data_IF_912860490516
#
_entry.id   IF_912860490516
#
_cell.length_a   1.000
_cell.length_b   1.000
_cell.length_c   1.000
_cell.angle_alpha   90.00
_cell.angle_beta   90.00
_cell.angle_gamma   90.00
#
_symmetry.space_group_name_H-M   'P 1'
#
loop_
_entity.id
_entity.type
_entity.pdbx_description
1 polymer ?
#
# COMPACT_ATOMS: atom_id res chain seq x y z
N UNK A 1 -4.76 -13.53 -7.37
CA UNK A 1 -3.66 -13.25 -7.78
C UNK A 1 -3.74 -12.19 -8.74
N UNK A 2 -4.92 -11.72 -9.62
CA UNK A 2 -5.21 -10.67 -10.70
C UNK A 2 -5.18 -9.43 -10.13
N UNK A 3 -6.21 -9.29 -8.75
CA UNK A 3 -6.32 -8.44 -7.68
C UNK A 3 -5.09 -7.30 -7.50
N UNK A 4 -3.85 -7.79 -6.75
CA UNK A 4 -2.80 -7.50 -6.12
C UNK A 4 -1.84 -6.17 -7.74
N UNK A 5 -1.93 -6.78 -9.13
CA UNK A 5 -1.32 -6.17 -10.23
C UNK A 5 -1.82 -5.00 -10.35
N UNK A 6 -3.10 -4.87 -10.30
CA UNK A 6 -4.07 -3.67 -10.25
C UNK A 6 -3.91 -2.64 -9.79
N UNK A 7 -3.63 -2.55 -8.39
CA UNK A 7 -3.97 -1.92 -7.36
C UNK A 7 -2.92 -1.43 -7.15
N UNK A 8 -1.37 -2.45 -7.55
CA UNK A 8 0.07 -1.82 -7.68
C UNK A 8 -0.20 -1.02 -8.50
N UNK A 9 -0.42 -1.24 -9.77
CA UNK A 9 -0.63 -0.37 -10.80
C UNK A 9 -1.53 1.17 -10.54
N UNK A 10 -2.59 0.86 -9.59
CA UNK A 10 -3.08 1.75 -9.49
C UNK A 10 -2.53 2.91 -8.31
N UNK A 11 -1.88 2.45 -7.88
CA UNK A 11 -0.99 2.94 -6.88
C UNK A 11 0.42 3.88 -7.19
N UNK A 12 1.26 2.97 -8.08
CA UNK A 12 2.11 3.67 -8.70
C UNK A 12 1.84 5.00 -9.86
N UNK A 13 0.17 5.17 -10.07
CA UNK A 13 -0.32 5.86 -11.01
C UNK A 13 0.02 7.01 -10.09
N UNK A 14 -1.09 6.63 -9.05
CA UNK A 14 -1.29 8.09 -8.19
C UNK A 14 0.33 9.01 -6.78
N UNK A 15 0.77 7.97 -7.28
CA UNK A 15 2.18 8.45 -6.46
C UNK A 15 2.70 9.14 -7.45
N UNK A 16 2.72 8.82 -8.76
CA UNK A 16 3.48 9.68 -9.99
C UNK A 16 2.54 10.99 -10.22
N UNK A 17 1.05 11.43 -9.85
CA UNK A 17 0.82 12.08 -10.22
C UNK A 17 0.12 12.51 -8.58
N UNK A 18 0.58 13.68 -7.90
CA UNK A 18 0.37 14.34 -6.60
C UNK A 18 -0.24 15.46 -7.24
N UNK A 19 -1.55 14.98 -7.74
CA UNK A 19 -2.47 16.33 -7.37
C UNK A 19 -2.32 16.71 -5.89
N UNK A 20 -2.80 18.48 -6.46
CA UNK A 20 -2.41 18.83 -5.00
C UNK A 20 -3.56 19.55 -4.37
N UNK A 21 -4.68 18.60 -4.26
CA UNK A 21 -5.94 18.20 -3.96
C UNK A 21 -6.11 17.39 -2.73
N UNK A 22 -6.16 17.61 -1.55
CA UNK A 22 -6.38 17.38 -0.27
C UNK A 22 -7.45 16.47 -0.66
N UNK A 23 -8.36 16.50 -0.98
CA UNK A 23 -9.72 15.70 -1.38
C UNK A 23 -9.35 14.46 -1.77
N UNK A 24 -8.27 14.11 -2.82
CA UNK A 24 -8.30 13.01 -3.56
C UNK A 24 -7.37 11.88 -2.79
N UNK A 25 -6.59 12.29 -1.54
CA UNK A 25 -6.25 11.71 -0.55
C UNK A 25 -7.66 10.68 0.23
N UNK A 26 -8.35 11.16 -0.39
CA UNK A 26 -9.56 10.27 0.65
C UNK A 26 -10.51 9.90 0.10
N UNK A 27 -9.82 9.39 -1.68
CA UNK A 27 -10.56 8.19 -2.36
C UNK A 27 -10.06 6.75 -2.03
N UNK A 28 -10.78 6.27 -0.79
CA UNK A 28 -10.77 4.72 -0.35
C UNK A 28 -10.25 3.99 -1.59
N UNK A 29 -9.35 2.67 -1.36
CA UNK A 29 -8.94 1.59 -2.68
C UNK A 29 -10.41 1.34 -2.75
N UNK A 30 -11.50 1.21 -2.23
CA UNK A 30 -12.43 0.30 -3.08
C UNK A 30 -13.31 1.50 -4.58
N UNK A 31 -12.97 2.90 -4.44
CA UNK A 31 -13.40 3.74 -5.55
C UNK A 31 -12.60 3.59 -6.35
N UNK A 32 -11.20 3.69 -5.99
CA UNK A 32 -10.32 3.37 -7.58
C UNK A 32 -10.40 2.19 -8.35
N UNK A 33 -11.01 1.08 -7.28
CA UNK A 33 -11.23 -0.23 -7.94
C UNK A 33 -12.32 -0.07 -8.08
N UNK A 34 -13.51 0.70 -8.29
CA UNK A 34 -14.81 0.92 -8.95
C UNK A 34 -14.61 1.36 -10.27
N UNK A 35 -13.37 2.49 -10.39
CA UNK A 35 -13.48 3.09 -11.27
C UNK A 35 -12.54 2.60 -12.27
N UNK A 36 -11.63 2.01 -11.62
CA UNK A 36 -10.52 0.80 -12.65
C UNK A 36 -12.15 -0.31 -13.37
N UNK A 37 -12.67 -0.38 -12.68
CA UNK A 37 -14.11 -1.76 -13.12
C UNK A 37 -14.51 -1.33 -14.59
N UNK A 38 -15.04 0.10 -14.62
CA UNK A 38 -15.68 1.07 -15.18
C UNK A 38 -14.69 1.24 -16.20
N UNK A 39 -13.76 1.75 -16.29
CA UNK A 39 -12.88 2.02 -17.19
C UNK A 39 -12.45 0.63 -18.30
N UNK A 40 -12.41 -0.64 -17.60
CA UNK A 40 -12.02 -1.88 -18.41
C UNK A 40 -13.96 -2.39 -19.11
N UNK A 41 -14.91 -1.92 -18.12
CA UNK A 41 -15.98 -2.42 -18.82
C UNK A 41 -16.40 -1.37 -19.75
N UNK A 42 -16.39 -0.61 -19.95
CA UNK A 42 -16.24 0.48 -21.14
C UNK A 42 -15.58 0.22 -22.54
N UNK A 43 -16.82 -0.69 -23.11
CA UNK A 43 -16.47 -1.32 -24.17
C UNK A 43 -16.71 -0.11 -25.53
N UNK A 44 -15.54 0.41 -25.33
CA UNK A 44 -14.73 1.01 -26.76
C UNK A 44 -13.74 0.78 -27.28
N UNK A 45 -13.42 -0.03 -28.21
CA UNK A 45 -12.07 -0.34 -29.17
C UNK A 45 -11.21 0.60 -28.78
N UNK A 46 -10.46 1.05 -28.09
CA UNK A 46 -9.34 2.05 -28.31
C UNK A 46 -8.47 1.09 -27.89
N UNK A 47 -7.67 0.68 -28.91
CA UNK A 47 -6.22 -0.38 -28.70
C UNK A 47 -5.59 0.72 -27.61
N UNK A 48 -5.29 -0.12 -26.62
CA UNK A 48 -4.61 0.49 -25.81
C UNK A 48 -3.32 -0.20 -25.70
N UNK A 49 -2.17 0.82 -26.47
CA UNK A 49 -0.94 0.50 -26.71
C UNK A 49 -0.57 0.12 -25.27
N UNK A 50 -0.47 -1.35 -25.00
CA UNK A 50 0.48 -1.83 -23.74
C UNK A 50 1.48 -0.61 -23.08
N UNK A 51 1.36 0.38 -22.31
CA UNK A 51 2.10 0.83 -21.74
C UNK A 51 3.69 0.21 -21.66
N UNK A 52 4.61 0.28 -22.44
CA UNK A 52 6.00 -0.97 -21.64
C UNK A 52 6.38 -0.10 -20.92
N UNK A 53 6.11 -0.48 -19.39
CA UNK A 53 6.92 0.34 -18.51
C UNK A 53 8.62 0.38 -18.56
N UNK A 54 9.27 1.45 -18.30
CA UNK A 54 10.82 1.61 -18.41
C UNK A 54 11.19 0.06 -17.39
N UNK A 55 12.22 -1.15 -17.47
CA UNK A 55 13.18 -1.80 -16.80
C UNK A 55 12.92 -1.58 -15.17
N UNK A 56 12.85 -0.24 -14.93
CA UNK A 56 13.62 0.24 -13.16
C UNK A 56 12.12 0.30 -12.91
N UNK A 57 10.82 0.77 -13.28
CA UNK A 57 9.80 1.13 -13.16
C UNK A 57 8.62 -0.40 -12.93
N UNK A 58 8.87 -1.63 -13.69
CA UNK A 58 8.96 -2.81 -13.75
C UNK A 58 9.11 -3.30 -12.39
N UNK A 59 10.73 -2.95 -12.28
CA UNK A 59 11.40 -3.59 -10.68
C UNK A 59 10.40 -2.95 -8.88
N UNK A 60 9.76 -1.51 -9.65
CA UNK A 60 9.57 -1.04 -8.76
C UNK A 60 7.84 -1.49 -8.32
N UNK A 61 7.04 -1.81 -9.08
CA UNK A 61 5.67 -2.31 -9.33
C UNK A 61 6.08 -4.02 -8.57
N UNK A 62 7.45 -4.62 -9.44
CA UNK A 62 7.45 -5.67 -8.46
C UNK A 62 7.55 -6.09 -6.93
N UNK A 63 8.57 -4.73 -6.79
CA UNK A 63 8.79 -4.53 -5.35
C UNK A 63 7.35 -4.09 -4.90
N UNK A 64 6.61 -3.35 -4.82
CA UNK A 64 5.09 -3.09 -4.63
C UNK A 64 4.26 -4.33 -4.47
N UNK A 65 4.27 -5.21 -5.44
CA UNK A 65 3.55 -6.16 -5.12
C UNK A 65 4.11 -7.02 -4.55
N UNK A 66 5.15 -7.54 -4.23
CA UNK A 66 6.21 -8.55 -2.98
C UNK A 66 6.00 -7.85 -2.04
N UNK A 67 5.40 -6.48 -1.48
CA UNK A 67 5.48 -5.79 -0.23
C UNK A 67 4.15 -6.29 0.22
N UNK A 68 3.11 -6.05 -0.75
CA UNK A 68 1.79 -6.36 -0.05
C UNK A 68 1.92 -7.79 -0.13
N UNK A 69 1.85 -8.62 -0.31
CA UNK A 69 2.43 -10.09 -0.41
C UNK A 69 3.12 -10.79 0.93
N UNK A 70 3.96 -9.85 1.32
CA UNK A 70 4.98 -10.03 2.53
C UNK A 70 4.73 -9.18 3.40
N UNK A 71 3.83 -8.54 3.73
CA UNK A 71 3.39 -7.02 4.26
C UNK A 71 3.63 -7.73 6.32
N UNK A 72 3.85 -8.86 6.18
CA UNK A 72 3.94 -9.33 7.50
C UNK A 72 5.26 -9.58 7.55
N UNK A 73 6.16 -10.01 6.95
CA UNK A 73 7.09 -10.36 7.34
C UNK A 73 8.59 -8.84 7.12
N UNK A 74 8.73 -8.51 8.13
CA UNK A 74 9.68 -7.68 7.71
C UNK A 74 11.02 -8.00 7.12
N UNK A 75 11.70 -8.03 5.97
CA UNK A 75 12.57 -8.17 5.63
C UNK A 75 14.07 -7.22 5.59
N UNK A 76 15.48 -7.11 5.52
CA UNK A 76 16.60 -6.62 5.54
C UNK A 76 16.17 -5.79 3.49
N UNK A 77 17.22 -5.20 3.30
CA UNK A 77 17.34 -4.40 1.60
C UNK A 77 17.69 -5.59 1.03
N UNK A 78 19.27 -5.92 1.82
CA UNK A 78 19.66 -7.26 1.01
C UNK A 78 18.47 -8.77 0.49
N UNK A 79 18.14 -8.82 1.55
CA UNK A 79 17.08 -10.11 1.45
C UNK A 79 15.90 -9.31 -0.12
N UNK A 80 15.52 -8.56 -0.10
CA UNK A 80 14.53 -8.05 -0.75
C UNK A 80 15.18 -7.69 -2.00
N UNK A 81 16.59 -7.41 -2.32
CA UNK A 81 17.44 -7.12 -3.76
C UNK A 81 17.50 -8.59 -4.29
N UNK A 82 17.68 -9.53 -3.32
CA UNK A 82 17.91 -10.67 -4.00
C UNK A 82 16.39 -11.36 -4.04
N UNK A 83 15.92 -11.62 -3.77
CA UNK A 83 13.94 -12.28 -4.04
C UNK A 83 13.81 -11.41 -5.60
N UNK A 84 14.32 -10.22 -5.81
CA UNK A 84 13.76 -9.03 -6.75
C UNK A 84 14.76 -9.42 -7.83
N UNK A 85 15.67 -10.35 -7.80
CA UNK A 85 16.95 -10.61 -8.43
C UNK A 85 17.63 -9.07 -9.31
N UNK A 86 17.73 -8.16 -8.31
CA UNK A 86 18.18 -6.84 -8.69
C UNK A 86 19.26 -6.41 -7.95
N UNK A 87 20.13 -5.74 -7.71
CA UNK A 87 21.24 -5.06 -6.73
C UNK A 87 20.52 -3.84 -6.67
N UNK A 88 21.29 -3.46 -4.89
CA UNK A 88 20.64 -2.63 -4.18
C UNK A 88 20.77 -1.16 -4.77
N UNK A 89 21.74 -1.13 -5.16
CA UNK A 89 21.38 0.25 -6.41
C UNK A 89 20.65 0.44 -7.33
N UNK A 90 20.37 -0.65 -7.74
CA UNK A 90 18.84 -0.29 -8.93
C UNK A 90 17.94 -0.40 -8.17
N UNK A 91 17.92 -1.03 -6.97
CA UNK A 91 16.23 -1.10 -6.09
C UNK A 91 16.51 0.45 -5.98
N UNK A 92 17.13 0.60 -5.26
CA UNK A 92 17.26 2.45 -4.67
C UNK A 92 17.11 3.52 -5.25
N UNK A 93 17.84 3.26 -6.60
CA UNK A 93 17.14 3.54 -7.85
C UNK A 93 16.08 3.90 -8.51
N UNK A 94 15.41 3.06 -8.27
CA UNK A 94 14.23 2.77 -8.84
C UNK A 94 12.86 3.59 -8.31
N UNK A 95 13.40 2.99 -6.93
CA UNK A 95 12.44 3.79 -5.76
C UNK A 95 12.48 5.18 -5.85
N UNK A 96 13.86 5.94 -6.12
CA UNK A 96 13.60 7.42 -6.02
C UNK A 96 13.76 7.98 -7.20
N UNK A 97 13.51 7.24 -8.32
CA UNK A 97 13.15 8.07 -9.47
C UNK A 97 11.31 8.45 -9.54
N UNK A 98 11.06 7.05 -8.93
CA UNK A 98 9.91 7.35 -9.07
C UNK A 98 8.87 7.58 -7.92
N UNK A 99 9.30 7.53 -6.70
CA UNK A 99 8.80 7.75 -5.61
C UNK A 99 9.25 9.07 -4.54
N UNK A 100 10.58 9.26 -4.47
CA UNK A 100 11.64 10.34 -3.94
C UNK A 100 11.95 9.17 -3.15
N UNK A 101 11.96 8.39 -2.69
CA UNK A 101 11.74 7.44 -1.29
C UNK A 101 12.56 6.35 -1.57
N UNK A 102 13.09 5.86 -0.23
CA UNK A 102 13.50 4.45 -0.51
C UNK A 102 12.94 3.50 -0.45
N UNK A 103 13.57 1.93 -0.93
CA UNK A 103 12.70 0.61 -1.30
C UNK A 103 12.05 0.65 0.25
N UNK A 104 12.54 0.72 1.93
CA UNK A 104 12.88 0.03 2.95
C UNK A 104 11.41 1.67 3.07
N UNK A 105 11.63 2.55 3.14
CA UNK A 105 10.51 2.93 3.22
C UNK A 105 9.31 2.95 2.89
N UNK A 106 9.39 3.05 1.34
CA UNK A 106 8.28 2.49 0.15
C UNK A 106 7.50 0.85 1.23
N UNK A 107 8.53 0.06 1.67
CA UNK A 107 7.90 -1.47 2.09
C UNK A 107 6.82 -1.13 3.62
N UNK A 108 7.64 -0.10 4.05
CA UNK A 108 7.02 0.53 5.79
C UNK A 108 5.85 1.07 5.08
N UNK A 109 5.69 1.93 4.38
CA UNK A 109 4.47 2.72 4.13
C UNK A 109 3.05 1.43 3.42
N UNK A 110 3.38 0.38 2.98
CA UNK A 110 2.60 -0.45 2.56
C UNK A 110 2.16 -1.38 3.23
N UNK A 111 3.06 -1.05 4.40
CA UNK A 111 2.91 -2.04 5.77
C UNK A 111 1.65 -1.04 6.54
N UNK A 112 1.88 -0.07 6.54
CA UNK A 112 0.86 1.30 7.33
C UNK A 112 -0.14 0.82 6.72
N UNK A 113 -0.66 0.94 5.16
CA UNK A 113 -1.48 0.65 4.47
C UNK A 113 -2.64 -0.75 4.66
N UNK A 114 -1.68 -1.51 5.07
CA UNK A 114 -2.29 -2.63 5.71
C UNK A 114 -2.59 -2.54 6.68
N UNK A 115 -2.01 -2.15 8.05
CA UNK A 115 -2.54 -1.75 9.35
C UNK A 115 -3.80 -0.88 9.17
N UNK A 116 -4.45 0.08 8.17
CA UNK A 116 -4.97 0.92 8.03
C UNK A 116 -6.41 0.18 7.74
N UNK A 117 -5.94 -0.76 6.69
CA UNK A 117 -7.03 -1.84 6.31
C UNK A 117 -7.77 -2.42 6.99
N UNK A 118 -6.78 -2.88 7.82
CA UNK A 118 -6.91 -4.18 9.00
C UNK A 118 -7.71 -3.40 10.41
N UNK A 119 -7.33 -2.11 10.54
CA UNK A 119 -8.22 -1.36 11.38
C UNK A 119 -9.70 -1.42 11.16
N UNK A 120 -9.60 -0.72 9.78
CA UNK A 120 -11.09 -0.40 8.99
C UNK A 120 -12.13 -1.68 9.19
N UNK A 121 -11.52 -2.92 9.21
CA UNK A 121 -12.21 -4.26 8.52
C UNK A 121 -12.53 -4.74 10.25
N UNK A 122 -13.82 -5.19 10.25
CA UNK A 122 -13.95 -5.93 11.42
C UNK A 122 -13.81 -7.21 11.13
N UNK A 123 -14.18 -7.77 10.14
CA UNK A 123 -14.18 -9.15 9.65
C UNK A 123 -13.21 -9.61 9.61
N UNK A 124 -11.89 -8.96 9.14
CA UNK A 124 -10.64 -9.43 9.00
C UNK A 124 -10.20 -9.54 10.46
N UNK A 125 -9.90 -8.19 11.25
CA UNK A 125 -10.19 -8.42 12.64
C UNK A 125 -10.40 -9.80 13.41
N UNK A 126 -11.77 -10.02 13.14
CA UNK A 126 -12.08 -11.28 13.77
C UNK A 126 -11.90 -12.44 13.46
N UNK A 127 -11.52 -12.64 11.84
CA UNK A 127 -10.87 -13.99 11.17
C UNK A 127 -9.19 -14.52 12.28
N UNK A 128 -8.29 -13.15 12.25
CA UNK A 128 -7.00 -13.32 12.96
C UNK A 128 -7.37 -13.03 14.31
N UNK A 129 -8.30 -12.94 14.89
CA UNK A 129 -8.39 -12.28 16.15
C UNK A 129 -7.36 -11.85 16.80
N UNK A 130 -7.55 -10.76 15.95
CA UNK A 130 -6.61 -8.88 16.01
C UNK A 130 -7.50 -7.76 16.36
N UNK A 131 -7.60 -7.97 17.48
CA UNK A 131 -8.71 -6.68 18.49
C UNK A 131 -8.29 -5.01 18.73
N UNK A 132 -7.03 -5.11 18.95
CA UNK A 132 -5.63 -4.30 19.37
C UNK A 132 -5.24 -4.08 18.49
N UNK A 133 -5.30 -2.57 18.83
CA UNK A 133 -4.16 -1.75 17.30
C UNK A 133 -2.15 -2.03 18.16
N UNK A 134 -2.16 -2.37 19.05
CA UNK A 134 -0.69 -2.90 19.20
C UNK A 134 -0.50 -4.19 19.12
N UNK A 135 -1.66 -5.07 18.76
CA UNK A 135 -1.77 -6.62 18.24
C UNK A 135 -1.51 -6.54 16.56
N UNK A 136 -1.99 -5.94 16.08
CA UNK A 136 -2.64 -5.26 14.48
C UNK A 136 -0.99 -5.26 13.98
N UNK A 137 -0.54 -3.74 14.59
CA UNK A 137 0.62 -3.25 14.51
C UNK A 137 1.95 -4.32 14.63
N UNK A 138 2.10 -5.43 15.78
CA UNK A 138 2.94 -6.11 15.86
C UNK A 138 2.86 -7.06 14.56
N UNK A 139 1.70 -7.69 14.13
CA UNK A 139 1.50 -8.71 13.31
C UNK A 139 2.04 -8.17 12.18
N UNK A 140 2.12 -7.12 11.67
CA UNK A 140 2.66 -6.16 10.61
C UNK A 140 3.83 -5.92 10.75
N UNK A 141 4.65 -6.86 11.75
CA UNK A 141 6.06 -6.13 11.89
C UNK A 141 6.64 -4.38 12.66
N UNK A 142 6.02 -3.97 13.41
CA UNK A 142 5.91 -2.72 14.08
C UNK A 142 6.35 -3.15 15.47
N UNK A 143 7.16 -2.99 15.64
CA UNK A 143 8.23 -3.43 17.24
C UNK A 143 8.13 -2.59 18.21
N UNK A 144 8.25 -0.94 17.56
CA UNK A 144 7.71 0.58 18.57
C UNK A 144 6.51 0.99 18.53
N UNK A 145 5.70 0.70 19.53
CA UNK A 145 4.59 1.78 19.61
C UNK A 145 4.59 3.04 19.16
N UNK A 146 5.54 4.09 19.91
CA UNK A 146 5.51 5.32 19.26
C UNK A 146 5.90 5.67 18.43
N UNK A 147 7.18 4.90 17.54
CA UNK A 147 7.33 4.82 16.25
C UNK A 147 6.29 4.40 15.43
N UNK A 148 6.00 3.50 15.31
CA UNK A 148 4.67 3.01 14.66
C UNK A 148 3.45 4.57 14.66
N UNK A 149 3.03 4.97 16.17
CA UNK A 149 1.93 5.59 16.07
C UNK A 149 1.64 7.31 15.76
N UNK A 150 3.19 7.42 15.89
CA UNK A 150 3.78 8.37 15.07
C UNK A 150 3.57 8.73 13.32
N UNK A 151 4.18 7.81 13.12
CA UNK A 151 4.25 7.48 11.69
C UNK A 151 3.23 7.16 11.25
N UNK A 152 2.01 6.98 11.54
CA UNK A 152 0.84 6.36 11.40
C UNK A 152 -0.36 7.86 11.28
N UNK A 153 0.32 8.48 12.59
CA UNK A 153 -0.41 9.68 12.80
C UNK A 153 -0.03 10.77 11.14
N UNK A 154 1.27 10.80 10.98
CA UNK A 154 1.98 11.27 10.02
C UNK A 154 1.25 11.40 8.36
N UNK A 155 0.68 9.68 8.62
CA UNK A 155 0.37 9.64 7.16
C UNK A 155 -0.99 9.44 6.60
N UNK A 156 -1.95 9.22 7.75
CA UNK A 156 -2.84 9.24 7.53
C UNK A 156 -3.76 10.86 8.19
N UNK A 157 -3.05 11.40 8.82
CA UNK A 157 -3.88 12.20 9.36
C UNK A 157 -4.82 12.19 11.06
N UNK A 158 -4.81 11.16 10.95
CA UNK A 158 -5.49 10.19 12.20
C UNK A 158 -4.69 9.13 13.28
N UNK A 159 -5.06 9.00 14.54
CA UNK A 159 -4.25 8.19 15.20
C UNK A 159 -4.70 6.79 14.80
N UNK A 160 -4.09 5.70 14.85
CA UNK A 160 -4.65 4.04 14.70
C UNK A 160 -5.88 3.56 15.82
N UNK A 161 -5.91 4.53 17.10
CA UNK A 161 -7.23 4.41 17.77
C UNK A 161 -8.28 5.15 17.58
N UNK A 162 -8.15 6.43 16.57
CA UNK A 162 -9.47 7.07 15.96
C UNK A 162 -10.00 6.08 14.89
N UNK A 163 -9.16 5.61 13.81
CA UNK A 163 -9.06 4.65 12.94
C UNK A 163 -10.23 3.82 13.36
N UNK A 164 -9.58 2.73 14.30
CA UNK A 164 -10.23 1.66 14.70
C UNK A 164 -12.06 2.13 15.67
N UNK A 165 -11.70 3.06 16.73
CA UNK A 165 -13.26 3.68 16.99
C UNK A 165 -14.01 4.14 15.96
N UNK A 166 -13.75 4.75 15.34
CA UNK A 166 -14.70 5.46 13.67
C UNK A 166 -15.32 4.24 13.08
N UNK A 167 -14.36 3.22 12.89
CA UNK A 167 -14.81 1.60 12.44
C UNK A 167 -15.86 0.33 13.49
N UNK A 168 -15.88 0.85 14.45
CA UNK A 168 -16.43 0.04 15.43
C UNK A 168 -17.72 0.96 15.49
N UNK A 169 -18.18 2.10 15.13
CA UNK A 169 -19.04 2.92 14.78
C UNK A 169 -20.18 2.70 13.93
N UNK A 170 -19.02 2.66 12.78
CA UNK A 170 -19.92 2.99 11.49
C UNK A 170 -20.72 1.21 11.38
N UNK A 171 -20.61 0.40 11.93
CA UNK A 171 -20.95 -0.89 12.09
C UNK A 171 -22.36 -1.35 12.84
N UNK A 172 -22.51 0.18 13.88
CA UNK A 172 -23.76 -0.09 14.57
C UNK A 172 -25.14 0.28 14.46
N UNK A 173 -25.28 0.94 13.02
CA UNK A 173 -26.19 1.45 12.57
C UNK A 173 -26.46 0.40 11.36
#
# INVERSE_FOLDING_TARGET
RVHYSAIANSFCWHLNNPSNNPELRSLHTGEIFALMLEALSSRNNQSFKAFELAPRQQLVCKLISWGFDNSTNPLKLDDVSNILFSSRRTLIQGCKENFQMGPMELLRLIRLEEVNYFLRSKELRRELKLNKVGEIASHFGFSSRGHFSASYQNHFGESPRQTLSKANINHTM
#
